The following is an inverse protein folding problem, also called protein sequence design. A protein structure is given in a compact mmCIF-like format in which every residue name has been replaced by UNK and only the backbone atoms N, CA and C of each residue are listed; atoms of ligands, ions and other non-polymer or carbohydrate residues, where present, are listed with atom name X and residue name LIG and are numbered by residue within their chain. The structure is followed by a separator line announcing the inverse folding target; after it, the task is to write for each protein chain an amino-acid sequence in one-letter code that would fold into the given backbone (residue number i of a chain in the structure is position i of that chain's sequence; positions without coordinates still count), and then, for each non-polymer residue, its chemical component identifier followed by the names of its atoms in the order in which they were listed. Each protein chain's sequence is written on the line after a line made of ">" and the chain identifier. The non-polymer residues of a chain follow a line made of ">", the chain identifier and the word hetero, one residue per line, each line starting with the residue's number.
data_IF_188940190433
#
_entry.id   IF_188940190433
#
_cell.length_a   1.000
_cell.length_b   1.000
_cell.length_c   1.000
_cell.angle_alpha   90.00
_cell.angle_beta   90.00
_cell.angle_gamma   90.00
#
_symmetry.space_group_name_H-M   'P 1'
#
loop_
_entity.id
_entity.type
_entity.pdbx_description
1 polymer ?
#
# COMPACT_ATOMS: atom_id res chain seq x y z
N UNK A 1 30.84 8.63 2.09
CA UNK A 1 31.03 7.03 2.83
C UNK A 1 29.62 6.56 3.41
N UNK A 2 28.84 5.84 2.47
CA UNK A 2 28.22 4.75 2.81
C UNK A 2 28.48 4.10 3.36
N UNK A 3 28.43 3.57 4.68
CA UNK A 3 28.34 2.77 5.80
C UNK A 3 28.23 0.93 5.27
N UNK A 4 29.32 0.21 5.26
CA UNK A 4 29.15 -0.85 4.81
C UNK A 4 28.03 -2.40 5.13
N UNK A 5 27.74 -1.76 6.66
CA UNK A 5 26.77 -2.18 6.91
C UNK A 5 24.97 -2.06 6.62
N UNK A 6 24.98 -0.87 6.06
CA UNK A 6 23.58 -0.74 5.66
C UNK A 6 23.87 -1.64 3.96
N UNK A 7 24.71 -1.47 3.37
CA UNK A 7 24.51 -2.17 2.51
C UNK A 7 24.04 -3.45 2.34
N UNK A 8 24.49 -4.34 3.22
CA UNK A 8 24.44 -5.90 3.59
C UNK A 8 23.14 -6.21 3.84
N UNK A 9 22.05 -5.39 4.71
CA UNK A 9 20.59 -5.41 5.06
C UNK A 9 19.98 -5.67 3.58
N UNK A 10 20.61 -4.88 2.84
CA UNK A 10 19.97 -4.62 1.51
C UNK A 10 19.89 -5.64 0.71
N UNK A 11 20.81 -7.04 1.00
CA UNK A 11 21.25 -7.96 -0.13
C UNK A 11 20.79 -9.25 1.30
N UNK A 12 19.53 -9.97 1.08
CA UNK A 12 19.02 -11.26 1.23
C UNK A 12 19.63 -12.47 0.91
N UNK A 13 20.70 -13.13 1.70
CA UNK A 13 21.36 -14.58 1.13
C UNK A 13 19.74 -15.52 1.29
N UNK A 14 19.64 -16.26 0.24
CA UNK A 14 18.56 -16.99 -0.43
C UNK A 14 18.96 -18.23 0.31
N UNK A 15 18.04 -18.86 1.14
CA UNK A 15 18.63 -20.25 1.74
C UNK A 15 18.01 -21.41 1.18
N UNK A 16 18.54 -22.67 1.05
CA UNK A 16 18.38 -24.05 -0.11
C UNK A 16 16.87 -24.40 0.90
N UNK A 17 16.58 -24.13 1.87
CA UNK A 17 15.11 -24.08 2.12
C UNK A 17 13.94 -23.27 1.41
N UNK A 18 14.65 -22.21 1.45
CA UNK A 18 13.44 -21.17 0.78
C UNK A 18 13.65 -21.53 -0.77
N UNK A 19 14.77 -22.13 -1.59
CA UNK A 19 14.76 -22.33 -2.77
C UNK A 19 14.33 -24.01 -3.45
N UNK A 20 14.13 -24.74 -2.27
CA UNK A 20 13.88 -26.04 -2.22
C UNK A 20 12.14 -25.95 -2.09
N UNK A 21 11.34 -25.20 -1.53
CA UNK A 21 10.23 -24.08 -1.38
C UNK A 21 9.79 -23.68 -2.75
N UNK A 22 10.58 -22.52 -3.25
CA UNK A 22 9.88 -22.12 -3.99
C UNK A 22 9.79 -23.10 -5.25
N UNK A 23 10.79 -24.43 -5.63
CA UNK A 23 10.99 -25.34 -6.50
C UNK A 23 9.64 -26.57 -6.18
N UNK A 24 9.09 -26.55 -5.35
CA UNK A 24 8.05 -27.63 -4.56
C UNK A 24 6.15 -26.56 -5.36
N UNK A 25 6.33 -25.33 -5.02
CA UNK A 25 5.53 -24.58 -5.33
C UNK A 25 5.42 -24.26 -6.97
N UNK A 26 6.85 -24.34 -7.20
CA UNK A 26 7.05 -23.85 -9.33
C UNK A 26 6.36 -25.24 -9.97
N UNK A 27 6.80 -26.52 -9.15
CA UNK A 27 6.20 -27.97 -9.72
C UNK A 27 5.04 -28.53 -9.58
N UNK A 28 3.85 -27.58 -8.75
CA UNK A 28 3.10 -28.01 -8.54
C UNK A 28 1.95 -26.92 -9.78
N UNK A 29 2.70 -26.28 -10.83
CA UNK A 29 1.78 -25.12 -11.35
C UNK A 29 2.00 -26.22 -12.96
N UNK A 30 0.65 -25.64 -13.43
CA UNK A 30 0.65 -26.84 -14.67
C UNK A 30 1.06 -25.76 -16.02
N UNK A 31 1.62 -25.08 -15.70
CA UNK A 31 2.60 -24.70 -17.43
C UNK A 31 3.44 -23.97 -16.74
N UNK A 32 4.95 -24.62 -17.58
CA UNK A 32 6.81 -24.37 -17.10
C UNK A 32 6.16 -22.52 -16.95
N UNK A 33 5.71 -21.50 -17.62
CA UNK A 33 5.70 -20.06 -17.55
C UNK A 33 5.64 -19.77 -16.00
N UNK A 34 3.81 -20.20 -15.80
CA UNK A 34 3.31 -19.90 -14.12
C UNK A 34 4.59 -20.45 -13.44
N UNK A 35 4.99 -21.44 -13.45
CA UNK A 35 6.06 -22.15 -12.43
C UNK A 35 7.51 -21.48 -12.37
N UNK A 36 7.67 -20.42 -13.43
CA UNK A 36 8.60 -19.88 -13.23
C UNK A 36 8.30 -18.50 -12.28
N UNK A 37 7.16 -17.98 -12.75
CA UNK A 37 6.77 -16.90 -12.26
C UNK A 37 6.54 -17.14 -10.25
N UNK A 38 5.90 -18.05 -10.13
CA UNK A 38 5.40 -18.65 -8.46
C UNK A 38 6.97 -18.97 -8.06
N UNK A 39 7.93 -19.70 -8.61
CA UNK A 39 9.36 -19.79 -8.06
C UNK A 39 9.85 -18.42 -7.27
N UNK A 40 9.79 -17.51 -8.29
CA UNK A 40 10.25 -16.17 -8.22
C UNK A 40 9.57 -15.33 -6.71
N UNK A 41 7.72 -15.56 -7.08
CA UNK A 41 7.27 -14.67 -6.26
C UNK A 41 7.48 -15.39 -4.93
N UNK A 42 7.53 -16.59 -4.82
CA UNK A 42 8.08 -17.48 -3.66
C UNK A 42 9.01 -17.32 -2.75
N UNK A 43 10.28 -16.98 -3.81
CA UNK A 43 11.69 -16.22 -3.09
C UNK A 43 11.52 -14.96 -2.85
N UNK A 44 10.99 -14.10 -3.80
CA UNK A 44 10.56 -12.45 -3.37
C UNK A 44 9.76 -11.99 -1.80
N UNK A 45 8.79 -13.05 -1.43
CA UNK A 45 7.92 -13.17 -0.05
C UNK A 45 8.96 -13.99 0.44
N UNK A 46 9.87 -14.74 0.92
CA UNK A 46 10.45 -15.39 1.80
C UNK A 46 11.10 -14.35 2.10
N UNK A 47 12.31 -14.09 1.03
CA UNK A 47 12.96 -12.70 1.42
C UNK A 47 12.63 -11.45 2.17
N UNK A 48 11.46 -11.24 1.80
CA UNK A 48 10.85 -9.99 2.07
C UNK A 48 10.20 -10.26 4.00
N UNK A 49 10.29 -11.55 3.84
CA UNK A 49 9.46 -12.17 5.67
C UNK A 49 10.86 -12.32 5.98
N UNK A 50 11.72 -12.65 5.27
CA UNK A 50 13.36 -12.83 6.24
C UNK A 50 13.47 -11.66 7.07
N UNK A 51 13.66 -10.91 6.07
CA UNK A 51 13.94 -9.31 6.53
C UNK A 51 13.42 -8.78 7.62
N UNK A 52 11.50 -8.86 7.05
CA UNK A 52 10.82 -7.83 8.80
C UNK A 52 11.30 -9.57 9.97
N UNK A 53 10.94 -10.30 9.55
CA UNK A 53 11.83 -11.31 10.80
C UNK A 53 12.93 -10.89 11.73
N UNK A 54 14.18 -10.51 10.91
CA UNK A 54 15.16 -9.62 11.65
C UNK A 54 14.79 -8.52 11.86
N UNK A 55 13.90 -7.23 11.32
CA UNK A 55 13.86 -6.75 11.65
C UNK A 55 12.93 -6.49 13.32
N UNK A 56 12.42 -7.66 13.58
CA UNK A 56 11.89 -8.02 14.94
C UNK A 56 10.49 -7.42 14.71
N UNK A 57 9.68 -7.42 12.95
CA UNK A 57 8.25 -7.34 12.38
C UNK A 57 7.48 -8.14 12.38
N UNK A 58 6.51 -8.68 12.99
CA UNK A 58 5.62 -10.04 13.33
C UNK A 58 4.97 -10.13 11.71
N UNK A 59 5.20 -11.66 11.27
CA UNK A 59 4.74 -11.54 9.83
C UNK A 59 3.72 -13.15 9.86
N UNK A 60 3.00 -12.91 8.83
CA UNK A 60 2.06 -14.36 8.66
C UNK A 60 2.81 -14.60 7.31
N UNK A 61 3.50 -15.89 6.96
CA UNK A 61 3.77 -16.40 5.57
C UNK A 61 2.77 -16.74 5.15
N UNK A 62 2.05 -17.83 6.00
CA UNK A 62 0.67 -19.02 5.68
C UNK A 62 -0.55 -17.99 5.41
N UNK A 63 -0.83 -17.08 5.93
CA UNK A 63 -1.57 -16.45 5.51
C UNK A 63 -1.96 -15.48 4.56
N UNK A 64 -0.81 -15.67 3.42
CA UNK A 64 -0.90 -15.24 2.61
C UNK A 64 -1.47 -16.13 1.14
N UNK A 65 -2.34 -14.75 0.70
CA UNK A 65 -2.83 -15.89 -1.26
C UNK A 65 -1.59 -16.74 -1.81
N UNK A 66 -0.81 -15.96 -1.98
CA UNK A 66 0.71 -16.82 -2.34
C UNK A 66 0.87 -18.09 -1.55
N UNK A 67 0.72 -18.34 -0.50
CA UNK A 67 1.01 -19.52 0.08
C UNK A 67 -0.40 -20.74 0.32
N UNK A 68 -1.03 -19.87 -0.13
CA UNK A 68 -2.57 -21.03 0.09
C UNK A 68 -2.16 -21.85 -1.87
N UNK A 69 -2.39 -22.94 -1.85
CA UNK A 69 -2.27 -23.64 -3.07
C UNK A 69 -2.93 -23.56 -4.53
N UNK A 70 -4.61 -23.66 -4.36
CA UNK A 70 -5.64 -23.10 -4.88
C UNK A 70 -5.63 -21.56 -5.29
N UNK A 71 -5.12 -20.59 -4.59
CA UNK A 71 -4.95 -19.14 -4.76
C UNK A 71 -3.43 -18.88 -5.93
N UNK A 72 -2.73 -19.34 -5.92
CA UNK A 72 -1.33 -19.70 -6.33
C UNK A 72 -1.36 -20.01 -7.69
N UNK A 73 -2.56 -21.35 -7.72
CA UNK A 73 -2.71 -21.59 -9.12
C UNK A 73 -3.24 -20.81 -9.88
N UNK A 74 -3.96 -19.94 -9.54
CA UNK A 74 -5.19 -18.95 -10.10
C UNK A 74 -4.62 -17.70 -10.77
N UNK A 75 -3.77 -17.31 -9.15
CA UNK A 75 -3.31 -15.87 -9.55
C UNK A 75 -1.88 -15.46 -9.75
N UNK A 76 -1.53 -14.88 -9.78
CA UNK A 76 -0.33 -14.15 -9.96
C UNK A 76 0.15 -13.01 -8.88
N UNK A 77 0.60 -14.19 -7.28
CA UNK A 77 0.71 -13.17 -6.24
C UNK A 77 1.83 -13.91 -5.52
N UNK A 78 2.31 -12.51 -4.91
CA UNK A 78 3.25 -12.53 -3.97
C UNK A 78 3.10 -11.79 -2.38
N UNK A 79 2.09 -12.11 -2.22
CA UNK A 79 1.79 -11.53 -1.04
C UNK A 79 1.85 -11.74 0.65
N UNK A 80 2.67 -11.00 1.42
CA UNK A 80 2.47 -11.43 2.67
C UNK A 80 2.14 -10.35 3.64
N UNK A 81 1.37 -11.26 4.57
CA UNK A 81 0.55 -10.92 5.74
C UNK A 81 1.31 -10.04 6.66
N UNK A 82 0.63 -8.79 7.40
CA UNK A 82 1.50 -8.47 8.71
C UNK A 82 0.34 -8.44 9.55
N UNK A 83 0.21 -9.27 10.27
CA UNK A 83 -0.85 -9.34 11.62
C UNK A 83 -1.19 -7.68 12.12
N UNK A 84 -2.08 -7.58 12.14
CA UNK A 84 -2.55 -6.27 12.63
C UNK A 84 -2.81 -5.01 11.57
N UNK A 85 -1.55 -5.10 10.66
CA UNK A 85 -1.15 -4.03 10.11
C UNK A 85 -1.70 -4.20 8.18
N UNK A 86 -1.64 -5.66 7.75
CA UNK A 86 -2.86 -5.67 6.23
C UNK A 86 -1.39 -6.13 5.44
N UNK A 87 -1.51 -6.08 4.53
CA UNK A 87 -0.74 -7.03 3.36
C UNK A 87 0.48 -6.36 2.68
N UNK A 88 1.45 -6.67 2.14
CA UNK A 88 2.39 -5.94 1.41
C UNK A 88 2.45 -7.06 -0.13
N UNK A 89 3.49 -6.41 -1.02
CA UNK A 89 2.84 -7.49 -2.54
C UNK A 89 4.66 -7.23 -2.45
N UNK A 90 5.50 -8.37 -2.71
CA UNK A 90 6.43 -8.91 -2.55
C UNK A 90 6.54 -8.84 -4.47
N UNK A 91 7.37 -7.85 -5.26
CA UNK A 91 7.15 -7.81 -6.25
C UNK A 91 9.03 -8.39 -6.89
N UNK A 92 8.61 -9.41 -7.30
CA UNK A 92 10.66 -10.06 -8.28
C UNK A 92 10.83 -9.33 -9.54
N UNK A 93 11.77 -8.79 -9.44
CA UNK A 93 12.75 -8.66 -10.84
C UNK A 93 14.07 -9.50 -10.81
N UNK A 94 14.48 -9.33 -12.15
CA UNK A 94 15.44 -9.99 -13.03
C UNK A 94 16.59 -8.52 -13.13
N UNK A 95 17.81 -8.91 -12.64
CA UNK A 95 19.00 -7.69 -12.76
C UNK A 95 18.73 -6.99 -13.98
N UNK A 96 18.93 -6.03 -14.28
CA UNK A 96 18.48 -5.16 -15.81
C UNK A 96 16.90 -4.76 -16.05
N UNK A 97 16.05 -5.12 -15.19
CA UNK A 97 14.74 -5.04 -15.23
C UNK A 97 14.43 -3.46 -14.76
N UNK A 98 13.96 -2.62 -15.53
CA UNK A 98 13.92 -1.03 -14.91
C UNK A 98 12.50 -0.73 -14.25
N UNK A 99 11.50 -1.56 -13.93
CA UNK A 99 10.34 -1.77 -13.17
C UNK A 99 9.61 -3.08 -12.77
N UNK A 100 9.15 -2.61 -11.60
CA UNK A 100 8.07 -3.68 -11.41
C UNK A 100 6.84 -4.30 -11.84
N UNK A 101 6.60 -5.12 -12.33
CA UNK A 101 5.26 -5.48 -12.36
C UNK A 101 4.16 -5.78 -11.66
N UNK A 102 2.77 -4.96 -11.52
CA UNK A 102 1.73 -4.70 -10.58
C UNK A 102 1.10 -6.58 -10.59
N UNK A 103 0.36 -6.81 -10.09
CA UNK A 103 -0.24 -8.48 -10.11
C UNK A 103 -1.97 -7.79 -10.27
N UNK A 104 -2.78 -8.60 -11.06
CA UNK A 104 -4.35 -8.12 -11.31
C UNK A 104 -4.82 -8.23 -10.00
N UNK A 105 -4.35 -8.29 -8.80
CA UNK A 105 -5.13 -8.43 -7.51
C UNK A 105 -4.13 -7.68 -6.41
N UNK A 106 -4.81 -6.62 -5.70
CA UNK A 106 -4.32 -5.54 -5.41
C UNK A 106 -5.14 -4.81 -4.07
N UNK A 107 -6.23 -5.40 -4.06
CA UNK A 107 -7.05 -5.64 -2.76
C UNK A 107 -5.76 -5.45 -1.20
N UNK A 108 -6.32 -4.96 -0.21
CA UNK A 108 -5.87 -4.67 1.00
C UNK A 108 -4.40 -4.66 0.87
N UNK A 109 -3.93 -4.38 0.15
CA UNK A 109 -2.05 -3.94 -0.40
C UNK A 109 -1.70 -2.82 0.13
N UNK A 110 -1.13 -2.26 1.55
CA UNK A 110 -0.48 -1.06 2.00
C UNK A 110 0.68 -0.28 1.13
N UNK A 111 1.52 -1.56 0.47
CA UNK A 111 2.78 -1.54 -0.09
C UNK A 111 3.27 -2.38 -1.34
N UNK A 112 4.20 -1.91 -2.03
CA UNK A 112 4.95 -2.88 -3.08
C UNK A 112 6.29 -3.02 -2.59
N UNK A 113 7.07 -4.39 -2.43
CA UNK A 113 8.69 -3.91 -2.37
C UNK A 113 8.95 -4.56 -3.67
N UNK A 114 10.04 -3.80 -4.00
CA UNK A 114 10.74 -4.86 -5.37
C UNK A 114 12.09 -5.32 -4.97
N UNK A 115 12.18 -6.26 -5.02
CA UNK A 115 13.07 -7.52 -5.03
C UNK A 115 13.78 -8.12 -6.22
N UNK A 116 14.90 -7.60 -6.03
CA UNK A 116 15.77 -7.89 -7.65
C UNK A 116 16.66 -9.26 -7.22
N UNK A 117 16.74 -10.20 -8.53
CA UNK A 117 17.32 -11.28 -8.43
C UNK A 117 18.50 -11.38 -9.45
N UNK A 118 19.43 -11.25 -9.21
CA UNK A 118 20.86 -11.60 -9.86
C UNK A 118 21.01 -12.84 -10.25
N UNK A 119 21.63 -13.76 -11.20
CA UNK A 119 23.01 -14.65 -11.25
C UNK A 119 23.79 -14.78 -10.22
N UNK A 120 23.75 -15.84 -9.54
CA UNK A 120 23.30 -17.05 -9.54
C UNK A 120 21.88 -17.66 -8.95
N UNK A 121 21.37 -16.69 -8.59
CA UNK A 121 20.29 -16.65 -7.60
C UNK A 121 20.33 -17.32 -6.49
N UNK A 122 21.51 -17.09 -5.60
CA UNK A 122 21.52 -17.30 -4.47
C UNK A 122 21.20 -16.06 -3.28
N UNK A 123 21.21 -14.62 -3.48
CA UNK A 123 20.77 -13.67 -3.01
C UNK A 123 19.75 -12.98 -3.73
N UNK A 124 19.30 -11.60 -2.90
CA UNK A 124 17.91 -10.77 -3.75
C UNK A 124 18.72 -9.51 -3.03
N UNK A 125 18.56 -8.24 -4.04
CA UNK A 125 18.26 -7.40 -3.34
C UNK A 125 16.96 -6.47 -3.33
N UNK A 126 16.68 -5.65 -2.13
CA UNK A 126 15.45 -4.95 -1.73
C UNK A 126 15.92 -3.86 -2.20
N UNK A 127 15.16 -3.19 -3.07
CA UNK A 127 15.63 -1.97 -4.29
C UNK A 127 14.92 -0.87 -3.62
N UNK A 128 13.91 -1.10 -2.68
CA UNK A 128 13.03 -0.13 -2.07
C UNK A 128 11.23 -0.47 -2.47
N UNK A 129 10.78 0.16 -2.15
CA UNK A 129 9.17 0.31 -1.59
C UNK A 129 7.93 1.35 -2.54
N UNK A 130 7.23 1.18 -2.55
CA UNK A 130 6.02 2.16 -3.24
C UNK A 130 4.63 2.04 -2.33
N UNK A 131 4.61 2.85 -1.52
CA UNK A 131 3.06 3.04 -0.98
C UNK A 131 1.97 2.67 -1.81
N UNK A 132 0.74 1.47 -1.67
CA UNK A 132 -0.06 1.46 -2.26
C UNK A 132 -1.24 2.63 -2.89
N UNK A 133 -0.79 3.65 -1.87
CA UNK A 133 -1.85 4.93 -1.60
C UNK A 133 -0.93 5.78 -3.18
N UNK A 134 0.26 5.64 -3.45
CA UNK A 134 0.99 6.54 -4.60
C UNK A 134 0.59 5.78 -5.43
N UNK A 135 -0.09 4.51 -6.26
CA UNK A 135 0.04 3.68 -7.39
C UNK A 135 -1.88 3.85 -7.65
N UNK A 136 -1.64 5.18 -9.00
CA UNK A 136 -3.23 4.68 -9.66
C UNK A 136 -3.93 3.38 -10.97
N UNK A 137 -5.04 3.19 -10.04
CA UNK A 137 -5.56 2.40 -10.18
C UNK A 137 -5.31 0.90 -11.78
N UNK A 138 -5.18 1.96 -13.04
CA UNK A 138 -4.62 1.65 -14.11
C UNK A 138 -3.67 1.37 -14.16
N UNK A 139 -2.51 1.67 -13.38
CA UNK A 139 -0.87 1.42 -12.97
C UNK A 139 -0.50 -0.10 -13.90
N UNK A 140 -0.36 -0.57 -15.02
CA UNK A 140 0.63 -1.99 -14.96
C UNK A 140 1.93 -2.08 -14.20
N UNK A 141 2.68 -1.21 -15.18
CA UNK A 141 4.29 -1.23 -14.33
C UNK A 141 4.40 0.04 -13.31
N UNK A 142 5.38 -0.15 -12.39
CA UNK A 142 6.13 0.73 -11.62
C UNK A 142 7.27 1.24 -11.81
N UNK A 143 8.07 1.92 -12.52
CA UNK A 143 9.45 2.35 -12.89
C UNK A 143 10.31 2.25 -10.98
N UNK A 144 11.20 1.58 -11.29
CA UNK A 144 11.92 1.63 -9.72
C UNK A 144 12.44 3.17 -9.45
N UNK A 145 12.65 3.88 -10.70
CA UNK A 145 12.45 5.70 -9.80
C UNK A 145 11.64 6.17 -9.14
N UNK A 146 10.41 5.72 -8.95
CA UNK A 146 9.50 6.12 -8.12
C UNK A 146 9.25 5.63 -6.66
N UNK A 147 10.60 4.17 -6.41
CA UNK A 147 10.43 3.78 -5.36
C UNK A 147 11.63 4.54 -4.27
N UNK A 148 10.47 4.58 -2.57
CA UNK A 148 11.21 5.01 -1.85
C UNK A 148 12.20 3.93 -1.31
N UNK A 149 13.19 4.60 -0.32
CA UNK A 149 14.16 3.86 0.16
C UNK A 149 13.68 2.45 0.51
N UNK A 150 14.14 1.27 0.85
CA UNK A 150 14.12 0.53 1.69
C UNK A 150 14.04 0.67 3.25
N UNK A 151 15.16 1.08 3.28
CA UNK A 151 15.83 1.84 5.19
C UNK A 151 13.76 2.41 5.40
N UNK A 152 13.51 3.54 4.61
CA UNK A 152 12.11 3.90 5.24
C UNK A 152 10.79 3.28 4.93
N UNK A 153 11.08 1.76 5.37
CA UNK A 153 9.73 1.05 4.93
C UNK A 153 9.29 0.97 6.31
N UNK A 154 10.29 0.64 7.01
CA UNK A 154 9.97 0.38 8.59
C UNK A 154 8.94 1.57 9.27
N UNK A 155 9.72 2.82 9.37
CA UNK A 155 9.20 3.88 9.68
C UNK A 155 7.53 3.83 8.97
N UNK A 156 7.61 3.45 8.16
CA UNK A 156 6.02 3.73 7.04
C UNK A 156 5.35 2.55 7.98
N UNK A 157 5.47 1.31 7.64
CA UNK A 157 4.67 0.56 8.67
C UNK A 157 4.28 0.99 10.31
N UNK A 158 5.27 1.21 11.13
CA UNK A 158 5.18 1.50 12.48
C UNK A 158 4.01 2.41 12.23
N UNK A 159 4.29 3.74 11.34
CA UNK A 159 3.37 4.66 11.63
C UNK A 159 1.74 4.14 10.82
N UNK A 160 1.98 3.00 10.08
CA UNK A 160 0.81 2.88 9.55
C UNK A 160 -0.13 1.85 10.88
N UNK A 161 0.63 1.07 11.48
CA UNK A 161 -0.18 0.44 13.04
C UNK A 161 -0.19 1.13 13.93
N UNK A 162 0.68 2.56 14.50
CA UNK A 162 0.32 3.30 15.32
C UNK A 162 -0.83 4.11 14.93
N UNK A 163 -1.10 4.14 14.08
CA UNK A 163 -2.50 4.89 13.31
C UNK A 163 -4.02 4.22 13.21
N UNK A 164 -3.57 2.47 12.61
CA UNK A 164 -5.36 1.77 13.00
C UNK A 164 -5.66 2.16 14.21
N UNK A 165 -5.19 1.93 15.53
CA UNK A 165 -6.57 1.97 16.86
C UNK A 165 -6.84 3.48 16.75
N UNK A 166 -6.29 4.50 16.53
CA UNK A 166 -7.01 5.56 16.67
C UNK A 166 -8.20 6.07 15.51
N UNK A 167 -7.25 5.74 14.31
CA UNK A 167 -8.39 5.63 12.98
C UNK A 167 -9.57 4.56 13.30
N UNK A 168 -9.87 3.75 13.82
CA UNK A 168 -10.77 3.06 14.06
C UNK A 168 -11.75 3.41 15.16
N UNK A 169 -10.93 4.27 16.20
CA UNK A 169 -12.23 4.97 17.05
C UNK A 169 -12.65 5.98 15.97
N UNK A 170 -12.03 7.01 15.94
CA UNK A 170 -12.38 7.86 15.03
C UNK A 170 -13.32 7.56 13.75
N UNK A 171 -13.97 7.04 13.09
CA UNK A 171 -13.92 5.99 12.15
C UNK A 171 -15.73 5.62 12.59
N UNK A 172 -15.40 5.11 13.49
CA UNK A 172 -16.98 4.49 14.67
C UNK A 172 -17.69 6.27 15.07
N UNK A 173 -16.48 6.72 15.61
CA UNK A 173 -17.29 8.65 16.11
C UNK A 173 -17.96 9.00 14.78
N UNK A 174 -17.19 9.03 13.62
CA UNK A 174 -17.90 10.16 12.46
C UNK A 174 -18.64 9.18 11.21
N UNK A 175 -18.46 8.10 11.66
CA UNK A 175 -19.68 7.09 10.50
C UNK A 175 -21.29 7.41 10.35
N UNK A 176 -21.74 7.72 11.67
CA UNK A 176 -23.32 8.10 11.61
C UNK A 176 -23.22 9.90 10.96
N UNK A 177 -22.21 10.71 11.21
CA UNK A 177 -22.95 11.87 10.68
C UNK A 177 -22.04 11.94 9.12
N UNK A 178 -21.41 11.09 8.90
CA UNK A 178 -20.98 10.94 7.30
C UNK A 178 -22.12 10.26 6.31
N UNK A 179 -22.86 9.40 7.44
CA UNK A 179 -23.90 8.45 6.90
C UNK A 179 -25.15 9.60 6.68
N UNK A 180 -25.74 10.20 7.44
CA UNK A 180 -26.51 11.40 7.38
C UNK A 180 -25.99 12.34 6.38
N UNK A 181 -24.78 12.79 6.03
CA UNK A 181 -24.47 13.47 5.02
C UNK A 181 -24.44 12.77 3.39
N UNK A 182 -24.16 11.78 3.06
CA UNK A 182 -24.51 10.93 2.29
C UNK A 182 -26.03 10.62 2.22
N UNK A 183 -27.27 10.70 2.86
CA UNK A 183 -28.79 10.47 2.93
C UNK A 183 -29.15 11.28 1.70
N UNK A 184 -28.35 12.25 2.06
CA UNK A 184 -28.94 13.85 1.04
C UNK A 184 -28.49 13.33 -0.42
N UNK A 185 -27.32 12.46 -1.15
CA UNK A 185 -27.13 11.95 -2.27
C UNK A 185 -27.97 10.77 -2.70
N UNK A 186 -28.20 10.84 -4.10
CA UNK A 186 -29.01 9.85 -4.78
C UNK A 186 -28.24 8.94 -4.51
N UNK A 187 -28.91 7.13 -4.72
CA UNK A 187 -28.66 5.83 -4.32
C UNK A 187 -27.58 5.64 -5.40
N UNK A 188 -27.99 5.86 -6.80
CA UNK A 188 -26.55 6.35 -7.87
C UNK A 188 -25.84 7.02 -7.87
N UNK A 189 -25.33 8.20 -6.91
CA UNK A 189 -24.57 8.59 -6.74
C UNK A 189 -22.72 8.59 -7.20
N UNK A 190 -21.97 9.14 -8.00
CA UNK A 190 -20.95 8.40 -7.92
C UNK A 190 -20.39 9.02 -6.63
N UNK A 191 -20.52 10.48 -6.12
CA UNK A 191 -19.48 10.75 -4.93
C UNK A 191 -19.84 9.60 -3.96
N UNK A 192 -20.92 9.36 -3.57
CA UNK A 192 -21.78 8.12 -2.75
C UNK A 192 -20.93 7.23 -2.66
N UNK A 193 -21.23 6.59 -3.93
CA UNK A 193 -20.30 5.47 -4.16
C UNK A 193 -18.93 5.63 -4.24
N UNK A 194 -18.01 6.05 -4.10
CA UNK A 194 -16.70 6.67 -4.46
C UNK A 194 -16.27 6.76 -2.46
N UNK A 195 -17.05 7.22 -2.09
CA UNK A 195 -17.07 7.59 -1.02
C UNK A 195 -17.25 5.84 0.14
N UNK A 196 -18.01 4.96 -0.36
CA UNK A 196 -18.38 3.68 0.46
C UNK A 196 -17.38 3.46 0.01
N UNK A 197 -16.83 3.25 -1.35
CA UNK A 197 -15.70 2.40 -1.52
C UNK A 197 -14.39 2.99 -1.48
N UNK A 198 -13.94 4.01 -0.72
CA UNK A 198 -12.68 4.44 -0.10
C UNK A 198 -12.64 4.34 1.57
N UNK A 199 -13.85 4.50 2.33
CA UNK A 199 -13.94 4.61 3.38
C UNK A 199 -14.86 3.23 4.49
N UNK A 200 -15.57 2.68 3.45
CA UNK A 200 -16.49 1.65 3.78
C UNK A 200 -15.79 0.94 3.22
N UNK A 201 -15.17 0.65 2.24
CA UNK A 201 -14.78 -1.09 1.85
C UNK A 201 -13.25 -1.29 1.97
N UNK A 202 -12.29 0.07 2.04
CA UNK A 202 -11.04 0.01 2.38
C UNK A 202 -11.09 -0.85 3.75
N UNK A 203 -9.91 -1.31 3.83
CA UNK A 203 -9.40 -1.80 5.76
C UNK A 203 -9.19 -0.78 6.35
N UNK A 204 -9.09 -0.61 7.58
CA UNK A 204 -8.84 0.42 8.36
C UNK A 204 -7.09 0.94 7.71
N UNK A 205 -6.42 -0.27 7.84
CA UNK A 205 -4.99 0.13 7.41
C UNK A 205 -4.72 0.91 6.03
N UNK A 206 -5.71 0.33 5.21
CA UNK A 206 -5.49 1.43 3.53
C UNK A 206 -6.01 2.99 4.13
N UNK A 207 -6.93 3.13 4.86
CA UNK A 207 -7.16 4.50 4.75
C UNK A 207 -5.89 5.23 5.89
N UNK A 208 -5.49 4.44 6.84
CA UNK A 208 -4.36 4.98 7.80
C UNK A 208 -3.32 5.54 6.79
N UNK A 209 -3.01 3.99 5.93
CA UNK A 209 -1.92 4.64 4.62
C UNK A 209 -2.08 5.62 3.56
N UNK A 210 -3.24 6.11 3.06
CA UNK A 210 -3.96 7.59 2.57
C UNK A 210 -3.64 8.51 3.49
N UNK A 211 -3.78 8.64 4.72
CA UNK A 211 -3.64 9.92 5.38
C UNK A 211 -2.51 9.52 5.61
N UNK A 212 -1.36 8.72 5.50
CA UNK A 212 0.34 9.02 5.88
C UNK A 212 0.31 9.46 4.83
N UNK A 213 0.17 9.26 3.56
CA UNK A 213 0.77 9.99 1.70
C UNK A 213 0.05 11.67 2.31
N UNK A 214 -1.12 11.36 2.91
CA UNK A 214 -1.22 13.08 3.07
C UNK A 214 -0.40 13.93 3.70
N UNK A 215 0.22 13.37 4.84
CA UNK A 215 1.17 13.81 6.23
C UNK A 215 2.16 14.07 5.12
N UNK A 216 2.99 12.98 4.34
CA UNK A 216 3.89 13.41 3.95
C UNK A 216 4.04 14.57 3.11
N UNK A 217 3.09 14.40 1.90
CA UNK A 217 2.89 15.57 1.12
C UNK A 217 1.79 16.54 1.05
N UNK A 218 1.66 17.41 2.31
CA UNK A 218 0.45 18.43 2.51
C UNK A 218 0.85 19.00 3.30
N UNK A 219 1.14 20.56 3.27
CA UNK A 219 1.00 21.42 4.35
C UNK A 219 0.09 21.08 5.80
N UNK A 220 0.11 21.42 6.98
CA UNK A 220 -0.91 21.09 7.87
C UNK A 220 -1.84 22.09 7.51
N UNK A 221 -1.86 22.92 7.01
CA UNK A 221 -3.05 24.14 6.94
C UNK A 221 -3.99 23.15 6.00
N UNK A 222 -3.81 22.53 5.18
CA UNK A 222 -4.18 21.83 4.06
C UNK A 222 -4.61 20.43 4.34
N UNK A 223 -4.33 19.51 5.06
CA UNK A 223 -4.79 18.39 5.63
C UNK A 223 -6.26 18.37 5.95
N UNK A 224 -6.92 19.33 5.88
CA UNK A 224 -8.81 19.40 5.56
C UNK A 224 -8.83 18.98 4.40
N UNK A 225 -7.85 20.04 3.17
CA UNK A 225 -8.72 19.81 1.95
C UNK A 225 -8.08 18.72 1.42
N UNK A 226 -7.29 18.19 1.50
CA UNK A 226 -6.31 17.36 1.11
C UNK A 226 -6.90 15.82 1.67
N UNK A 227 -6.47 15.64 2.20
CA UNK A 227 -7.46 14.33 3.16
C UNK A 227 -8.72 14.59 2.56
N UNK A 228 -9.45 15.15 2.59
CA UNK A 228 -10.74 15.57 2.24
C UNK A 228 -10.77 14.65 0.99
N UNK A 229 -10.02 15.40 0.07
CA UNK A 229 -9.72 14.66 -1.29
C UNK A 229 -9.42 13.33 -1.69
N UNK A 230 -8.46 13.16 -0.35
CA UNK A 230 -7.80 11.60 -0.24
C UNK A 230 -8.98 10.88 0.15
N UNK A 231 -9.58 10.80 1.20
CA UNK A 231 -10.52 10.17 2.02
C UNK A 231 -11.90 9.88 0.81
N UNK A 232 -11.99 10.55 0.16
CA UNK A 232 -12.92 10.80 -1.04
C UNK A 232 -12.66 9.69 -2.61
N UNK A 233 -11.35 9.69 -2.55
CA UNK A 233 -10.68 8.85 -3.50
C UNK A 233 -10.44 10.03 -4.62
N UNK A 234 -10.59 11.10 -5.01
CA UNK A 234 -10.45 12.39 -6.29
C UNK A 234 -8.92 13.19 -5.80
N UNK A 235 -8.00 12.37 -7.04
CA UNK A 235 -6.61 12.51 -7.23
C UNK A 235 -5.60 12.35 -6.23
N UNK A 236 -5.30 11.10 -6.71
CA UNK A 236 -3.95 10.51 -6.58
C UNK A 236 -2.99 10.42 -7.73
N UNK A 237 -3.50 11.66 -8.34
CA UNK A 237 -2.24 11.34 -9.85
C UNK A 237 -1.14 12.35 -9.43
N UNK A 238 -0.07 11.61 -8.86
CA UNK A 238 0.93 12.38 -8.13
C UNK A 238 1.94 12.06 -9.60
N UNK A 239 2.06 13.07 -10.38
CA UNK A 239 3.26 13.75 -11.06
C UNK A 239 3.55 12.96 -12.52
N UNK A 240 3.48 12.77 -13.14
CA UNK A 240 3.65 11.95 -14.43
C UNK A 240 3.01 11.65 -15.48
N UNK A 241 2.68 12.64 -17.00
CA UNK A 241 1.59 12.44 -18.03
C UNK A 241 0.23 12.45 -17.31
N UNK A 242 0.09 13.59 -18.25
CA UNK A 242 -1.18 14.48 -18.62
C UNK A 242 -2.33 15.43 -17.82
N UNK A 243 -2.30 16.21 -17.76
CA UNK A 243 -3.40 17.60 -17.10
C UNK A 243 -4.74 16.39 -17.40
N UNK A 244 -5.03 15.85 -16.15
CA UNK A 244 -7.05 16.05 -16.28
C UNK A 244 -6.62 16.43 -14.40
N UNK A 245 -6.92 17.56 -14.42
CA UNK A 245 -7.54 18.10 -13.33
C UNK A 245 -8.71 17.62 -12.89
N UNK A 246 -8.72 16.40 -12.08
CA UNK A 246 -9.67 15.24 -11.45
C UNK A 246 -10.59 16.37 -10.80
N UNK A 247 -11.15 17.36 -10.88
CA UNK A 247 -11.98 18.12 -9.45
C UNK A 247 -13.14 17.12 -9.10
N UNK A 248 -13.58 17.24 -8.18
CA UNK A 248 -14.98 15.94 -8.10
C UNK A 248 -15.88 16.10 -9.07
N UNK A 249 -16.15 17.61 -9.55
CA UNK A 249 -16.90 18.17 -10.39
C UNK A 249 -16.19 18.22 -11.50
N UNK A 250 -16.34 17.12 -12.81
CA UNK A 250 -16.01 16.82 -13.73
C UNK A 250 -17.62 17.91 -14.57
N UNK A 251 -18.41 17.41 -13.34
CA UNK A 251 -19.77 18.35 -13.64
C UNK A 251 -20.13 19.49 -13.14
N UNK A 252 -20.83 20.44 -13.16
CA UNK A 252 -21.31 21.73 -12.57
C UNK A 252 -21.71 21.05 -10.88
N UNK A 253 -20.56 21.67 -9.84
CA UNK A 253 -21.15 21.41 -8.52
C UNK A 253 -22.24 21.20 -8.27
N UNK A 254 -23.06 20.72 -7.48
CA UNK A 254 -24.49 20.91 -7.18
C UNK A 254 -24.09 21.00 -5.12
N UNK A 255 -24.97 22.01 -4.90
CA UNK A 255 -24.69 22.46 -3.09
C UNK A 255 -24.72 21.28 -2.85
N UNK A 256 -24.84 20.33 -3.04
CA UNK A 256 -24.91 18.78 -1.91
C UNK A 256 -23.69 17.82 -1.99
N UNK A 257 -23.11 18.27 -3.05
CA UNK A 257 -21.62 18.25 -3.76
C UNK A 257 -19.95 18.86 -2.67
N UNK A 258 -21.20 19.87 -2.18
CA UNK A 258 -19.89 20.87 -1.97
C UNK A 258 -20.32 20.72 0.28
N UNK A 259 -21.53 19.87 0.53
CA UNK A 259 -21.50 19.65 1.76
C UNK A 259 -20.69 18.31 2.24
N UNK A 260 -21.22 17.48 1.24
CA UNK A 260 -20.29 16.35 1.22
C UNK A 260 -19.16 16.01 1.47
N UNK A 261 -18.21 17.45 0.41
CA UNK A 261 -16.46 17.85 0.32
C UNK A 261 -16.47 18.57 1.80
N UNK A 262 -17.28 19.19 2.74
CA UNK A 262 -17.31 20.15 3.37
C UNK A 262 -17.25 19.10 4.71
N UNK A 263 -17.83 18.43 4.87
CA UNK A 263 -17.97 17.00 5.70
C UNK A 263 -16.60 16.31 5.92
N UNK A 264 -16.13 15.76 4.77
CA UNK A 264 -14.92 14.89 4.48
C UNK A 264 -13.67 16.02 4.91
N UNK A 265 -13.78 17.12 4.58
CA UNK A 265 -12.77 18.11 4.79
C UNK A 265 -12.26 18.15 6.43
N UNK A 266 -13.90 18.46 7.43
CA UNK A 266 -13.42 17.96 8.73
C UNK A 266 -13.25 17.27 9.25
N UNK A 267 -13.39 16.12 8.79
CA UNK A 267 -13.24 14.52 9.19
C UNK A 267 -11.71 14.78 9.02
N UNK A 268 -11.19 14.81 7.58
CA UNK A 268 -9.79 14.76 7.33
C UNK A 268 -8.98 15.51 8.58
N UNK A 269 -9.29 17.21 8.29
CA UNK A 269 -8.61 17.65 9.78
C UNK A 269 -8.58 17.07 10.70
N UNK A 270 -9.86 16.64 11.42
CA UNK A 270 -10.07 16.13 12.76
C UNK A 270 -8.87 14.83 12.59
N UNK A 271 -8.57 13.77 12.11
CA UNK A 271 -8.45 12.34 11.77
C UNK A 271 -6.58 12.34 11.92
N UNK A 272 -6.55 13.61 10.59
CA UNK A 272 -4.67 14.18 10.69
C UNK A 272 -4.17 14.90 11.52
N UNK A 273 -5.08 15.35 12.63
CA UNK A 273 -4.44 16.41 14.04
C UNK A 273 -3.81 14.76 14.79
N UNK A 274 -4.84 14.09 15.16
CA UNK A 274 -4.92 13.02 15.78
C UNK A 274 -3.90 11.99 15.16
N UNK A 275 -3.72 11.58 14.20
CA UNK A 275 -2.74 10.91 13.76
C UNK A 275 -0.92 11.61 13.90
N UNK A 276 -0.91 13.10 13.54
CA UNK A 276 0.22 13.60 13.85
C UNK A 276 0.70 13.58 15.22
N UNK A 277 -0.04 13.64 16.03
CA UNK A 277 -0.37 13.43 17.95
C UNK A 277 0.92 12.21 17.82
N UNK A 278 0.60 10.90 17.25
CA UNK A 278 1.24 9.55 17.35
C UNK A 278 2.57 9.86 16.47
N UNK A 279 2.43 10.40 14.76
CA UNK A 279 3.64 9.75 14.32
C UNK A 279 5.03 11.03 14.25
N UNK A 280 4.56 11.79 15.21
CA UNK A 280 6.25 12.79 15.75
C UNK A 280 5.96 14.05 15.57
N UNK A 281 4.66 14.51 15.37
CA UNK A 281 4.32 16.26 15.15
C UNK A 281 3.94 16.51 16.34
N UNK A 282 4.03 15.89 17.88
CA UNK A 282 2.96 16.55 18.86
C UNK A 282 3.70 17.53 19.82
N UNK A 283 4.81 18.23 19.14
CA UNK A 283 5.34 19.03 19.60
C UNK A 283 6.54 19.80 18.77
N UNK A 284 5.91 20.56 18.05
CA UNK A 284 6.10 21.69 17.31
C UNK A 284 4.72 23.30 17.99
N UNK A 285 5.51 23.44 19.57
CA UNK A 285 4.78 25.05 19.93
C UNK A 285 4.32 26.09 19.06
#
# INVERSE_FOLDING_TARGET
>A
MVNSMDTYLLEIPLEQTARNLALQFASEQANPQKGKRVYFNTLAVWAVNYFLEWMELETDIDGGDSWHPGMRAVLDVADLVLPGIGKIECCPLLLGETAISLPEVRENRIAYIAVEFAEPFDKVKLLGFIPAVEIVEETEEISLTNLQPVEELLDYLDRIELGIPVTQVLLEEELSDLEEALSDLKEDDPVKAQVREKLQNKSIAEIVAILNGVYGSSEKSDWGYEGGKALAGIGSSSGGLGNRETSLSGYKSSDIDTKVEAKLNRIAKKWMKKLAEIWGDGDES
#
